data_IF_230327523739
#
_entry.id   IF_230327523739
#
_cell.length_a   1.000
_cell.length_b   1.000
_cell.length_c   1.000
_cell.angle_alpha   90.00
_cell.angle_beta   90.00
_cell.angle_gamma   90.00
#
_symmetry.space_group_name_H-M   'P 1'
#
loop_
_entity.id
_entity.type
_entity.pdbx_description
1 polymer ?
#
# COMPACT_ATOMS: atom_id res chain seq x y z
N UNK A 1 -54.67 28.60 79.89
CA UNK A 1 -55.26 29.80 79.94
C UNK A 1 -55.45 29.82 78.08
N UNK A 2 -56.38 30.14 77.50
CA UNK A 2 -56.85 31.03 76.85
C UNK A 2 -57.08 31.01 75.50
N UNK A 3 -58.05 30.26 74.93
CA UNK A 3 -58.24 30.60 73.02
C UNK A 3 -58.19 32.26 72.78
N UNK A 4 -58.84 32.47 71.85
CA UNK A 4 -59.45 32.31 70.45
C UNK A 4 -59.15 32.52 69.13
N UNK A 5 -59.57 31.57 67.96
CA UNK A 5 -59.24 32.46 66.30
C UNK A 5 -59.87 33.44 66.09
N UNK A 6 -59.93 34.38 64.71
CA UNK A 6 -60.71 33.50 63.83
C UNK A 6 -59.54 34.30 62.32
N UNK A 7 -60.37 33.49 61.34
CA UNK A 7 -60.66 34.03 59.89
C UNK A 7 -60.13 35.41 59.44
N UNK A 8 -59.52 34.80 58.06
CA UNK A 8 -59.66 35.90 56.94
C UNK A 8 -58.74 35.58 56.05
N UNK A 9 -58.87 35.45 54.14
CA UNK A 9 -59.49 35.93 53.56
C UNK A 9 -59.50 35.20 52.36
N UNK A 10 -60.95 34.96 51.76
CA UNK A 10 -60.36 34.66 50.04
C UNK A 10 -59.96 35.43 49.03
N UNK A 11 -58.78 35.20 48.09
CA UNK A 11 -58.64 35.36 47.12
C UNK A 11 -58.52 34.36 46.11
N UNK A 12 -59.30 34.49 45.33
CA UNK A 12 -59.38 33.66 43.62
C UNK A 12 -58.86 34.44 42.94
N UNK A 13 -57.87 34.10 42.47
CA UNK A 13 -57.38 34.64 40.95
C UNK A 13 -56.85 33.60 40.28
N UNK A 14 -57.92 32.82 39.54
CA UNK A 14 -57.77 32.22 37.68
C UNK A 14 -57.09 33.02 36.96
N UNK A 15 -56.47 33.04 36.30
CA UNK A 15 -55.89 33.55 35.42
C UNK A 15 -54.91 32.51 34.54
N UNK A 16 -56.07 32.56 33.13
CA UNK A 16 -55.53 32.34 31.70
C UNK A 16 -54.52 30.58 31.83
N UNK A 17 -55.05 29.81 30.84
CA UNK A 17 -54.27 28.68 30.77
C UNK A 17 -53.11 29.13 29.80
N UNK A 18 -51.66 29.37 30.08
CA UNK A 18 -50.33 29.72 29.29
C UNK A 18 -50.48 28.85 27.61
N UNK A 19 -50.86 29.70 26.31
CA UNK A 19 -50.74 28.64 25.33
C UNK A 19 -49.14 28.34 25.35
N UNK A 20 -49.50 27.10 24.95
CA UNK A 20 -47.42 26.45 24.25
C UNK A 20 -47.56 27.11 23.08
N UNK A 21 -46.83 28.26 23.36
CA UNK A 21 -45.69 28.96 22.10
C UNK A 21 -44.83 27.25 21.98
N UNK A 22 -45.05 26.83 20.60
CA UNK A 22 -44.58 26.04 20.00
C UNK A 22 -43.36 26.97 19.43
N UNK A 23 -42.22 26.82 20.05
CA UNK A 23 -41.47 27.82 19.29
C UNK A 23 -40.84 26.95 17.49
N UNK A 24 -41.57 28.02 16.42
CA UNK A 24 -40.77 27.56 15.26
C UNK A 24 -39.53 27.11 15.05
N UNK A 25 -38.84 26.50 15.66
CA UNK A 25 -37.06 25.80 15.76
C UNK A 25 -37.01 24.46 15.18
N UNK A 26 -37.96 23.87 14.60
CA UNK A 26 -37.26 22.46 13.86
C UNK A 26 -37.26 22.43 12.36
N UNK A 27 -37.95 23.11 11.87
CA UNK A 27 -37.78 23.29 10.07
C UNK A 27 -36.21 23.99 9.21
N UNK A 28 -35.73 24.91 10.18
CA UNK A 28 -34.92 25.44 9.02
C UNK A 28 -33.42 24.62 9.90
N UNK A 29 -33.30 24.10 11.23
CA UNK A 29 -31.95 23.67 11.79
C UNK A 29 -31.92 21.63 10.98
N UNK A 30 -33.07 21.29 10.48
CA UNK A 30 -33.31 19.70 9.65
C UNK A 30 -32.74 19.87 8.66
N UNK A 31 -33.18 21.39 7.62
CA UNK A 31 -32.73 21.76 6.61
C UNK A 31 -31.43 21.90 6.60
N UNK A 32 -30.64 22.71 7.17
CA UNK A 32 -29.16 23.24 7.21
C UNK A 32 -28.06 21.59 7.99
N UNK A 33 -28.47 20.54 8.55
CA UNK A 33 -28.16 19.45 8.91
C UNK A 33 -28.73 18.33 7.40
N UNK A 34 -29.65 18.72 6.63
CA UNK A 34 -29.93 17.60 5.80
C UNK A 34 -28.56 17.70 4.96
N UNK A 35 -28.76 19.40 3.94
CA UNK A 35 -27.53 19.96 3.11
C UNK A 35 -26.23 19.85 3.99
N UNK A 36 -26.04 19.90 5.21
CA UNK A 36 -24.82 19.26 5.17
C UNK A 36 -24.39 17.68 5.38
N UNK A 37 -25.26 16.89 5.57
CA UNK A 37 -25.13 15.53 4.74
C UNK A 37 -24.99 15.16 3.50
N UNK A 38 -25.77 15.96 2.70
CA UNK A 38 -25.80 15.95 1.08
C UNK A 38 -24.18 16.54 0.57
N UNK A 39 -23.78 17.78 1.05
CA UNK A 39 -22.37 18.33 0.62
C UNK A 39 -20.95 17.60 0.72
N UNK A 40 -21.30 16.49 1.65
CA UNK A 40 -19.80 16.10 2.26
C UNK A 40 -19.42 14.64 1.40
N UNK A 41 -19.74 14.25 0.66
CA UNK A 41 -19.16 13.29 -0.26
C UNK A 41 -18.15 13.89 -1.24
N UNK A 42 -17.22 14.18 -1.33
CA UNK A 42 -16.85 15.32 -2.33
C UNK A 42 -16.19 13.93 -3.40
N UNK A 43 -16.62 13.72 -4.86
CA UNK A 43 -16.60 12.88 -5.19
C UNK A 43 -14.88 13.20 -6.32
N UNK A 44 -14.19 14.24 -5.84
CA UNK A 44 -13.03 14.75 -6.12
C UNK A 44 -11.48 14.07 -4.97
N UNK A 45 -12.39 13.28 -3.73
CA UNK A 45 -11.04 12.93 -3.32
C UNK A 45 -11.11 11.51 -3.37
N UNK A 46 -11.94 10.29 -4.03
CA UNK A 46 -12.00 9.24 -4.54
C UNK A 46 -11.98 9.43 -5.76
N UNK A 47 -11.68 10.15 -7.09
CA UNK A 47 -11.11 10.29 -8.24
C UNK A 47 -9.89 10.61 -7.50
N UNK A 48 -8.59 11.59 -7.08
CA UNK A 48 -7.42 11.77 -6.69
C UNK A 48 -6.94 10.11 -6.01
N UNK A 49 -7.58 9.69 -4.78
CA UNK A 49 -6.89 8.24 -4.68
C UNK A 49 -6.86 7.53 -5.89
N UNK A 50 -8.55 6.86 -6.60
CA UNK A 50 -8.17 6.18 -7.81
C UNK A 50 -7.02 6.78 -9.01
N UNK A 51 -6.63 7.79 -9.24
CA UNK A 51 -5.63 8.17 -10.46
C UNK A 51 -4.09 7.68 -9.26
N UNK A 52 -4.16 8.11 -8.12
CA UNK A 52 -2.81 7.97 -7.61
C UNK A 52 -2.38 5.62 -7.46
N UNK A 53 -3.68 5.29 -7.19
CA UNK A 53 -3.39 3.51 -7.00
C UNK A 53 -3.01 3.51 -8.90
N UNK A 54 -3.70 4.28 -9.77
CA UNK A 54 -3.67 4.06 -11.56
C UNK A 54 -1.89 4.26 -11.79
N UNK A 55 -1.37 5.63 -11.21
CA UNK A 55 -0.81 5.88 -11.57
C UNK A 55 0.82 5.34 -10.64
N UNK A 56 0.62 5.01 -9.98
CA UNK A 56 1.34 3.71 -8.85
C UNK A 56 1.39 2.73 -9.90
N UNK A 57 0.43 2.15 -10.11
CA UNK A 57 0.70 0.83 -11.45
C UNK A 57 1.21 1.03 -12.64
N UNK A 58 0.65 2.03 -13.33
CA UNK A 58 1.30 2.20 -14.67
C UNK A 58 3.28 2.53 -14.25
N UNK A 59 3.62 3.05 -13.27
CA UNK A 59 4.92 3.36 -13.05
C UNK A 59 5.31 2.27 -12.71
N UNK A 60 4.67 1.31 -12.21
CA UNK A 60 5.49 0.33 -11.50
C UNK A 60 5.20 -1.17 -12.76
N UNK A 61 4.40 -0.63 -13.79
CA UNK A 61 4.44 -1.32 -15.22
C UNK A 61 5.80 -0.74 -15.75
N UNK A 62 6.32 -0.05 -15.52
CA UNK A 62 7.71 0.06 -16.25
C UNK A 62 8.91 -0.96 -16.55
N UNK A 63 9.10 -1.81 -17.47
CA UNK A 63 9.75 -2.79 -17.39
C UNK A 63 11.26 -2.41 -17.75
N UNK A 64 11.85 -1.73 -16.60
CA UNK A 64 13.35 -1.22 -16.58
C UNK A 64 14.65 -2.18 -16.98
N UNK A 65 14.20 -3.73 -16.18
CA UNK A 65 15.18 -4.47 -16.98
C UNK A 65 15.05 -4.87 -18.26
N UNK A 66 14.09 -4.65 -19.06
CA UNK A 66 13.81 -4.77 -20.43
C UNK A 66 14.49 -3.66 -21.33
N UNK A 67 14.61 -3.12 -20.61
CA UNK A 67 14.95 -1.57 -21.40
C UNK A 67 16.64 -1.26 -21.24
N UNK A 68 17.52 -1.12 -19.83
CA UNK A 68 18.32 -1.32 -19.59
C UNK A 68 19.13 -2.71 -20.21
N UNK A 69 18.66 -3.68 -20.25
CA UNK A 69 19.11 -4.77 -20.78
C UNK A 69 19.60 -4.73 -22.18
N UNK A 70 18.44 -3.86 -22.99
CA UNK A 70 18.38 -3.70 -24.37
C UNK A 70 19.29 -2.29 -25.14
N UNK A 71 19.24 -1.18 -24.37
CA UNK A 71 20.30 0.18 -24.08
C UNK A 71 21.84 -0.82 -24.19
N UNK A 72 21.99 -1.57 -23.01
CA UNK A 72 23.15 -2.21 -22.86
C UNK A 72 23.90 -2.93 -24.15
N UNK A 73 22.95 -3.57 -24.45
CA UNK A 73 23.04 -5.01 -25.11
C UNK A 73 22.52 -4.84 -26.92
N UNK A 74 21.78 -4.02 -27.14
CA UNK A 74 20.76 -4.66 -27.64
C UNK A 74 19.82 -5.86 -28.11
N UNK A 75 20.02 -6.72 -27.20
CA UNK A 75 19.41 -7.79 -27.41
C UNK A 75 17.83 -7.89 -26.22
N UNK A 76 17.17 -8.69 -26.38
CA UNK A 76 16.11 -8.89 -25.54
C UNK A 76 16.26 -9.88 -24.22
N UNK A 77 16.48 -9.47 -23.34
CA UNK A 77 16.51 -10.09 -21.66
C UNK A 77 15.82 -11.46 -21.90
N UNK A 78 14.31 -11.15 -22.09
CA UNK A 78 13.65 -12.64 -22.13
C UNK A 78 14.02 -13.78 -22.88
N UNK A 79 14.81 -13.77 -24.05
CA UNK A 79 15.57 -14.55 -24.53
C UNK A 79 17.02 -15.19 -24.03
N UNK A 80 17.15 -14.53 -22.94
CA UNK A 80 18.17 -14.97 -22.01
C UNK A 80 18.05 -16.04 -20.48
N UNK A 81 18.52 -17.08 -20.11
CA UNK A 81 18.31 -18.12 -19.04
C UNK A 81 16.93 -17.99 -18.51
N UNK A 82 16.68 -17.10 -17.41
CA UNK A 82 14.97 -17.41 -17.11
C UNK A 82 13.96 -16.63 -17.77
N UNK A 83 14.15 -15.99 -18.80
CA UNK A 83 13.35 -15.20 -19.85
C UNK A 83 12.78 -13.97 -18.45
N UNK A 84 13.40 -14.20 -17.23
CA UNK A 84 11.95 -13.13 -16.65
C UNK A 84 13.36 -11.47 -16.56
N UNK A 85 12.35 -10.84 -16.21
CA UNK A 85 13.20 -9.31 -16.78
C UNK A 85 13.49 -8.60 -15.53
N UNK A 86 14.20 -9.14 -14.30
CA UNK A 86 14.39 -8.82 -13.20
C UNK A 86 16.25 -9.02 -13.17
N UNK A 87 16.78 -8.41 -12.16
CA UNK A 87 18.08 -8.19 -12.07
C UNK A 87 19.33 -9.57 -12.63
N UNK A 88 18.79 -10.20 -11.87
CA UNK A 88 19.46 -11.92 -11.63
C UNK A 88 19.61 -12.06 -13.24
N UNK A 89 18.69 -11.64 -14.12
CA UNK A 89 18.37 -12.14 -15.59
C UNK A 89 19.23 -11.27 -16.52
N UNK A 90 19.20 -10.18 -15.80
CA UNK A 90 19.77 -9.11 -16.85
C UNK A 90 21.39 -9.18 -16.30
N UNK A 91 21.55 -9.33 -15.43
CA UNK A 91 23.22 -9.75 -14.70
C UNK A 91 23.64 -10.69 -15.83
N UNK A 92 22.94 -12.13 -16.69
CA UNK A 92 23.38 -12.51 -17.34
C UNK A 92 23.35 -12.62 -18.60
N UNK A 93 22.60 -11.45 -18.74
CA UNK A 93 22.34 -11.02 -19.88
C UNK A 93 23.21 -9.93 -20.72
N UNK A 94 23.50 -9.06 -19.36
CA UNK A 94 23.87 -7.60 -19.83
C UNK A 94 25.20 -6.72 -18.63
N UNK A 95 25.24 -8.17 -17.63
CA UNK A 95 26.80 -8.14 -16.94
C UNK A 95 26.33 -7.30 -15.49
N UNK A 96 26.89 -7.13 -14.40
CA UNK A 96 26.66 -6.48 -13.38
C UNK A 96 25.94 -4.99 -13.34
N UNK A 97 26.76 -4.25 -13.99
CA UNK A 97 26.42 -2.92 -13.79
C UNK A 97 24.56 -2.55 -14.60
N UNK A 98 24.14 -3.24 -15.52
CA UNK A 98 23.22 -3.61 -15.82
C UNK A 98 22.10 -3.98 -14.85
N UNK A 99 22.68 -5.04 -14.62
CA UNK A 99 21.78 -5.74 -13.33
C UNK A 99 21.51 -4.92 -12.00
N UNK A 100 22.79 -4.16 -11.44
CA UNK A 100 22.41 -2.94 -10.36
C UNK A 100 21.45 -1.45 -10.75
N UNK A 101 21.55 -1.25 -12.10
CA UNK A 101 20.43 -0.06 -12.30
C UNK A 101 18.81 -0.70 -12.59
N UNK A 102 19.28 -1.47 -13.01
CA UNK A 102 17.44 -2.35 -13.06
C UNK A 102 17.06 -2.45 -11.70
N UNK A 103 18.31 -3.14 -10.65
CA UNK A 103 17.90 -3.36 -9.18
C UNK A 103 17.14 -2.41 -8.89
N UNK A 104 17.86 -0.74 -8.79
CA UNK A 104 17.69 0.80 -8.50
C UNK A 104 16.45 1.07 -9.14
N UNK A 105 16.30 1.26 -10.50
CA UNK A 105 15.24 1.52 -10.72
C UNK A 105 13.80 0.89 -10.54
N UNK A 106 14.11 -0.74 -10.35
CA UNK A 106 12.96 -1.44 -10.34
C UNK A 106 12.36 -1.01 -8.67
N UNK A 107 13.25 -0.81 -7.81
CA UNK A 107 13.06 -0.23 -6.22
C UNK A 107 12.59 1.12 -6.50
N UNK A 108 13.21 1.88 -7.18
CA UNK A 108 12.71 3.04 -7.13
C UNK A 108 11.07 3.50 -7.08
N UNK A 109 10.60 2.81 -8.69
CA UNK A 109 9.55 2.60 -8.86
C UNK A 109 8.36 1.82 -7.68
N UNK A 110 8.86 1.48 -6.81
CA UNK A 110 8.01 0.70 -5.96
C UNK A 110 7.90 2.06 -4.88
N UNK A 111 9.51 2.26 -4.18
CA UNK A 111 9.68 3.60 -3.32
C UNK A 111 8.87 4.73 -3.50
N UNK A 112 8.89 5.59 -4.83
CA UNK A 112 8.61 7.13 -4.99
C UNK A 112 6.90 6.90 -4.95
N UNK A 113 6.62 6.30 -5.37
CA UNK A 113 4.63 6.34 -4.69
C UNK A 113 4.30 5.79 -3.51
N UNK A 114 4.99 4.66 -3.52
CA UNK A 114 4.55 4.38 -1.91
C UNK A 114 5.03 5.59 -1.11
N UNK A 115 6.10 5.97 -0.98
CA UNK A 115 6.62 7.24 -0.38
C UNK A 115 5.79 8.63 0.00
N UNK A 116 5.60 9.21 -1.67
CA UNK A 116 5.34 10.29 -2.31
C UNK A 116 3.28 10.24 -1.35
N UNK A 117 2.86 9.22 -1.72
CA UNK A 117 1.13 8.47 -1.68
C UNK A 117 1.24 8.48 0.23
N UNK A 118 2.42 8.26 0.79
CA UNK A 118 2.35 8.26 2.40
C UNK A 118 2.37 9.26 3.15
N UNK A 119 3.28 10.54 2.46
CA UNK A 119 3.11 12.37 2.68
C UNK A 119 1.99 12.69 2.49
N UNK A 120 0.97 12.22 2.04
CA UNK A 120 -0.49 12.95 1.86
C UNK A 120 -1.39 12.55 3.20
N UNK A 121 -2.86 13.44 2.63
CA UNK A 121 -3.37 13.51 4.09
C UNK A 121 -4.24 12.32 4.54
N UNK A 122 -4.20 11.28 3.49
CA UNK A 122 -5.04 9.83 4.30
C UNK A 122 -3.35 8.98 3.88
N UNK A 123 -2.36 9.32 4.82
CA UNK A 123 -1.19 8.96 4.86
C UNK A 123 -0.76 7.52 4.62
N UNK A 124 -0.97 6.31 5.09
CA UNK A 124 -0.35 4.91 5.54
C UNK A 124 -1.47 4.49 4.85
N UNK A 125 -2.26 4.57 4.23
CA UNK A 125 -3.52 3.19 3.73
C UNK A 125 -3.34 3.72 2.20
N UNK A 126 -2.80 5.18 1.68
CA UNK A 126 -2.73 5.35 0.85
C UNK A 126 -1.28 5.23 0.00
N UNK A 127 -0.62 5.16 0.12
CA UNK A 127 0.75 5.05 0.62
C UNK A 127 0.90 3.21 0.55
N UNK A 128 0.13 1.93 1.34
CA UNK A 128 0.03 0.89 0.94
C UNK A 128 -0.55 0.46 -0.05
N UNK A 129 -1.33 1.49 -0.42
CA UNK A 129 -2.75 1.45 -1.53
C UNK A 129 -1.28 1.11 -2.94
N UNK A 130 -0.99 2.31 -3.13
CA UNK A 130 0.04 2.50 -4.14
C UNK A 130 0.83 1.63 -4.04
N UNK A 131 2.01 1.69 -2.79
CA UNK A 131 2.84 0.16 -3.08
C UNK A 131 2.45 -0.86 -3.43
N UNK A 132 1.39 -1.20 -3.43
CA UNK A 132 0.77 -2.58 -3.49
C UNK A 132 0.69 -2.77 -5.14
N UNK A 133 -0.05 -1.71 -5.84
CA UNK A 133 0.08 -1.06 -7.05
C UNK A 133 1.51 -1.41 -7.78
N UNK A 134 1.89 -0.36 -7.30
CA UNK A 134 3.30 -0.17 -7.89
C UNK A 134 3.97 -1.84 -8.17
N UNK A 135 3.53 -2.54 -7.10
CA UNK A 135 4.69 -4.03 -7.14
C UNK A 135 3.61 -5.12 -8.19
N UNK A 136 2.15 -5.00 -7.90
CA UNK A 136 1.32 -5.92 -9.32
C UNK A 136 1.68 -5.27 -10.39
N UNK A 137 1.77 -3.64 -10.59
CA UNK A 137 2.57 -2.88 -12.01
C UNK A 137 3.64 -4.12 -12.52
N UNK A 138 4.59 -4.05 -11.28
CA UNK A 138 5.85 -4.84 -11.74
C UNK A 138 5.93 -6.33 -12.14
N UNK A 139 5.11 -7.00 -11.50
CA UNK A 139 4.78 -8.39 -11.73
C UNK A 139 3.45 -8.46 -13.06
N UNK A 140 2.48 -8.03 -13.37
CA UNK A 140 1.69 -7.91 -14.46
C UNK A 140 2.08 -6.40 -14.94
N UNK A 141 2.69 -6.25 -15.78
CA UNK A 141 2.51 -4.91 -16.75
C UNK A 141 1.89 -4.78 -18.04
N UNK A 142 1.30 -4.04 -18.14
CA UNK A 142 0.28 -3.93 -19.25
C UNK A 142 0.87 -4.18 -20.85
N UNK A 143 1.92 -3.23 -20.63
CA UNK A 143 3.01 -3.29 -22.03
C UNK A 143 3.55 -4.62 -22.31
N UNK A 144 4.06 -5.54 -21.49
CA UNK A 144 4.17 -6.75 -21.65
C UNK A 144 3.56 -8.20 -21.31
N UNK A 145 1.90 -7.77 -21.98
CA UNK A 145 0.84 -8.46 -21.45
C UNK A 145 0.80 -8.91 -20.60
N UNK A 146 0.78 -8.53 -19.82
CA UNK A 146 0.78 -8.81 -17.75
C UNK A 146 1.83 -10.00 -17.77
N UNK A 147 3.03 -9.75 -18.50
CA UNK A 147 4.19 -10.43 -18.10
C UNK A 147 5.49 -10.17 -17.31
N UNK A 148 5.16 -9.68 -16.59
CA UNK A 148 6.48 -9.04 -16.03
C UNK A 148 7.65 -9.82 -15.06
N UNK A 149 8.19 -8.94 -13.74
CA UNK A 149 9.30 -9.55 -12.74
C UNK A 149 8.57 -10.40 -11.94
N UNK A 150 9.21 -10.39 -10.83
CA UNK A 150 8.72 -11.23 -9.63
C UNK A 150 8.36 -10.38 -8.36
N UNK A 151 8.16 -9.05 -8.36
CA UNK A 151 8.44 -7.88 -7.24
C UNK A 151 9.39 -7.95 -6.57
N UNK A 152 10.58 -8.75 -6.14
CA UNK A 152 11.68 -8.58 -4.99
C UNK A 152 12.09 -7.23 -4.70
N UNK A 153 12.63 -6.48 -6.25
CA UNK A 153 13.18 -5.50 -5.78
C UNK A 153 12.20 -3.97 -5.65
N UNK A 154 11.10 -4.02 -6.73
CA UNK A 154 10.14 -3.50 -6.34
C UNK A 154 9.18 -3.40 -4.67
N UNK A 155 9.15 -4.75 -4.88
CA UNK A 155 8.59 -5.01 -2.72
C UNK A 155 9.65 -4.24 -1.89
N UNK A 156 11.11 -4.39 -2.34
CA UNK A 156 12.14 -3.81 -1.34
C UNK A 156 11.61 -2.16 -1.41
N UNK A 157 11.49 -1.75 -2.24
CA UNK A 157 11.13 -0.42 -2.14
C UNK A 157 10.50 0.30 -1.24
N UNK A 158 9.35 -0.43 -1.87
CA UNK A 158 8.22 -0.35 -0.62
C UNK A 158 8.12 -0.39 0.38
N UNK A 159 8.60 -1.34 0.82
CA UNK A 159 8.73 -1.64 2.41
C UNK A 159 9.44 -1.05 2.95
N UNK A 160 11.29 -0.20 1.89
CA UNK A 160 11.79 0.33 2.24
C UNK A 160 11.36 2.30 2.04
N UNK A 161 10.05 2.69 1.48
CA UNK A 161 9.54 4.06 1.95
C UNK A 161 8.26 3.84 3.07
N UNK A 162 8.27 2.66 3.56
CA UNK A 162 6.58 2.88 4.22
C UNK A 162 7.64 1.80 5.58
N UNK A 163 8.22 0.87 5.47
CA UNK A 163 8.67 0.38 6.88
C UNK A 163 9.94 0.03 6.65
N UNK A 164 11.02 1.28 6.92
CA UNK A 164 12.53 1.14 7.07
C UNK A 164 13.25 -0.12 7.35
N UNK A 165 12.45 -0.34 8.85
CA UNK A 165 13.92 -1.23 9.46
C UNK A 165 13.58 -2.96 9.15
N UNK A 166 12.16 -3.27 8.20
CA UNK A 166 11.58 -4.18 7.82
C UNK A 166 12.65 -4.51 6.36
N UNK A 167 12.57 -3.42 5.88
CA UNK A 167 12.99 -3.59 4.28
C UNK A 167 14.32 -4.20 4.75
N UNK A 168 15.18 -3.21 5.73
CA UNK A 168 16.76 -3.32 5.57
C UNK A 168 17.21 -4.33 6.29
N UNK A 169 16.33 -5.17 7.26
CA UNK A 169 16.55 -6.80 7.88
C UNK A 169 16.00 -7.97 6.79
N UNK A 170 15.12 -7.43 6.26
CA UNK A 170 14.71 -8.37 4.92
C UNK A 170 15.99 -7.82 4.08
N UNK A 171 16.51 -6.97 3.53
CA UNK A 171 17.69 -7.12 2.53
C UNK A 171 19.44 -7.78 3.21
N UNK A 172 19.34 -7.12 4.65
CA UNK A 172 20.51 -8.52 5.03
C UNK A 172 20.12 -9.87 4.89
N UNK A 173 18.83 -10.34 5.56
CA UNK A 173 18.57 -11.91 5.72
C UNK A 173 18.52 -12.21 3.83
N UNK A 174 17.89 -11.89 2.93
CA UNK A 174 18.25 -11.69 1.71
C UNK A 174 19.82 -12.13 0.78
N UNK A 175 20.76 -11.28 1.49
CA UNK A 175 22.08 -10.87 1.09
C UNK A 175 22.50 -12.48 2.04
N UNK A 176 22.46 -12.80 3.01
CA UNK A 176 22.77 -13.77 3.69
C UNK A 176 22.57 -15.14 3.32
N UNK A 177 20.96 -15.09 3.12
CA UNK A 177 20.62 -16.61 2.04
C UNK A 177 20.93 -16.70 0.91
N UNK A 178 21.06 -15.70 -0.08
CA UNK A 178 21.85 -15.54 -1.45
C UNK A 178 23.02 -16.16 -0.63
N UNK A 179 23.74 -15.55 -0.11
CA UNK A 179 25.67 -15.53 -0.15
C UNK A 179 25.53 -17.34 0.31
N UNK A 180 24.81 -17.99 0.65
CA UNK A 180 24.80 -19.59 1.76
C UNK A 180 24.34 -20.35 0.31
N UNK A 181 23.24 -19.99 0.26
CA UNK A 181 22.91 -20.89 -0.72
C UNK A 181 23.23 -20.76 -1.89
N UNK A 182 23.67 -19.71 -2.52
CA UNK A 182 24.11 -18.88 -3.71
C UNK A 182 22.84 -19.02 -4.82
N UNK A 183 21.67 -19.35 -4.37
CA UNK A 183 20.35 -19.00 -5.24
C UNK A 183 19.20 -17.99 -5.14
N UNK A 184 18.67 -17.02 -6.00
CA UNK A 184 18.68 -15.82 -5.80
C UNK A 184 17.07 -16.01 -4.97
N UNK A 185 16.08 -17.20 -5.96
CA UNK A 185 14.76 -17.51 -5.11
C UNK A 185 14.83 -17.85 -3.43
N UNK A 186 16.39 -18.21 -3.27
CA UNK A 186 15.80 -18.53 -1.77
C UNK A 186 16.24 -17.33 -0.37
N UNK A 187 17.33 -16.69 -1.05
CA UNK A 187 17.69 -15.37 -0.80
C UNK A 187 15.92 -14.00 -0.95
N UNK A 188 15.50 -13.94 -2.23
CA UNK A 188 14.23 -13.58 -2.15
C UNK A 188 12.73 -13.86 -1.10
N UNK A 189 12.54 -15.26 -1.00
CA UNK A 189 11.69 -16.22 -0.20
C UNK A 189 11.84 -15.68 1.24
N UNK A 190 13.33 -15.81 1.54
CA UNK A 190 13.89 -15.31 3.52
C UNK A 190 13.71 -14.10 3.46
N UNK A 191 14.15 -13.38 2.88
CA UNK A 191 14.51 -11.39 2.88
C UNK A 191 12.32 -11.28 3.00
N UNK A 192 11.96 -11.74 2.11
CA UNK A 192 10.65 -11.36 1.83
C UNK A 192 10.05 -12.33 3.28
N UNK A 193 10.00 -12.72 3.73
CA UNK A 193 9.69 -13.72 5.12
C UNK A 193 10.34 -12.73 6.34
N UNK A 194 11.47 -11.91 6.36
CA UNK A 194 11.88 -11.38 7.51
C UNK A 194 11.49 -10.05 7.54
N UNK A 195 11.21 -9.65 5.90
CA UNK A 195 10.72 -8.37 5.89
C UNK A 195 9.09 -8.33 6.76
N UNK A 196 8.35 -9.12 6.40
CA UNK A 196 6.65 -9.73 7.11
C UNK A 196 7.37 -9.29 8.60
N UNK A 197 7.81 -10.32 9.20
CA UNK A 197 7.82 -10.60 10.66
C UNK A 197 8.49 -9.55 11.64
N UNK A 198 9.30 -8.18 10.73
CA UNK A 198 9.70 -7.41 11.27
C UNK A 198 9.05 -6.33 11.03
N UNK A 199 8.26 -6.47 10.10
CA UNK A 199 6.74 -5.14 9.42
C UNK A 199 5.79 -5.65 11.32
N UNK A 200 5.49 -7.12 11.34
CA UNK A 200 4.49 -7.20 11.87
C UNK A 200 4.80 -6.96 13.82
N UNK A 201 5.95 -6.50 14.44
CA UNK A 201 6.11 -5.78 15.37
C UNK A 201 6.25 -4.91 14.95
N UNK A 202 6.84 -4.28 14.07
CA UNK A 202 7.41 -2.14 14.26
C UNK A 202 6.54 -1.74 13.03
N UNK A 203 5.59 -2.32 12.91
CA UNK A 203 4.28 -1.57 11.52
C UNK A 203 3.13 -1.49 11.68
N UNK A 204 2.87 -0.34 11.10
CA UNK A 204 0.85 0.09 11.93
C UNK A 204 0.41 -1.27 10.50
N UNK A 205 -0.85 -1.19 11.14
CA UNK A 205 -2.07 -2.18 10.24
C UNK A 205 -1.96 -2.09 8.90
N UNK A 206 -2.14 -1.09 8.08
CA UNK A 206 -1.92 -0.55 6.52
C UNK A 206 -1.00 -1.21 6.13
N UNK A 207 0.25 -0.54 6.62
CA UNK A 207 1.64 -1.48 5.92
C UNK A 207 1.85 -2.75 6.59
N UNK A 208 1.80 -3.36 7.29
CA UNK A 208 1.68 -4.80 7.46
C UNK A 208 0.86 -5.54 6.42
N UNK A 209 -0.48 -5.06 6.33
CA UNK A 209 -1.07 -5.40 5.11
C UNK A 209 -0.43 -5.65 4.02
N UNK A 210 0.07 -4.18 3.77
CA UNK A 210 1.03 -4.42 2.20
C UNK A 210 1.84 -5.58 2.10
N UNK A 211 2.39 -5.45 3.64
CA UNK A 211 4.12 -6.09 3.16
C UNK A 211 3.86 -7.52 3.06
N UNK A 212 2.18 -8.05 4.05
CA UNK A 212 1.60 -9.63 3.48
C UNK A 212 1.65 -9.62 2.01
N UNK A 213 0.55 -8.82 1.73
CA UNK A 213 0.21 -8.62 0.25
C UNK A 213 1.51 -8.63 -0.45
N UNK A 214 2.65 -8.09 -0.52
CA UNK A 214 3.66 -8.27 -1.40
C UNK A 214 4.73 -9.10 -1.55
N UNK A 215 4.58 -10.29 -0.28
CA UNK A 215 5.30 -11.18 0.71
C UNK A 215 4.83 -12.52 -0.47
N UNK A 216 2.86 -12.48 -0.42
CA UNK A 216 2.17 -13.73 -0.72
C UNK A 216 2.48 -13.17 -2.79
N UNK A 217 2.61 -12.08 -3.40
CA UNK A 217 2.58 -11.98 -4.57
C UNK A 217 3.90 -12.79 -4.79
N UNK A 218 5.17 -11.63 -4.33
CA UNK A 218 6.35 -12.84 -4.46
C UNK A 218 6.66 -14.14 -4.43
N UNK A 219 5.78 -14.75 -3.28
CA UNK A 219 5.75 -15.80 -3.23
C UNK A 219 4.90 -16.75 -4.41
N UNK A 220 3.79 -16.23 -4.81
CA UNK A 220 3.22 -16.84 -6.16
C UNK A 220 4.37 -16.77 -7.29
N UNK A 221 4.49 -15.80 -7.60
CA UNK A 221 5.79 -15.22 -8.50
C UNK A 221 6.90 -16.41 -8.71
N UNK A 222 7.27 -16.68 -7.80
CA UNK A 222 8.16 -17.80 -7.53
C UNK A 222 8.27 -18.71 -7.48
N UNK A 223 6.42 -19.65 -7.47
CA UNK A 223 6.07 -21.09 -7.82
C UNK A 223 7.05 -21.89 -8.59
N UNK A 224 7.43 -21.40 -9.52
CA UNK A 224 8.31 -22.31 -10.77
C UNK A 224 9.77 -22.52 -10.14
N UNK A 225 10.45 -21.54 -9.12
CA UNK A 225 11.44 -21.48 -8.72
C UNK A 225 11.79 -22.29 -7.68
N UNK A 226 10.48 -22.55 -7.05
CA UNK A 226 10.17 -22.80 -5.63
C UNK A 226 10.51 -24.73 -6.18
N UNK A 227 9.64 -24.89 -7.31
CA UNK A 227 9.42 -26.10 -8.10
C UNK A 227 11.24 -26.86 -8.65
N UNK A 228 11.34 -25.78 -9.06
CA UNK A 228 13.38 -26.18 -9.49
C UNK A 228 14.08 -26.71 -8.47
N UNK A 229 13.85 -25.84 -7.10
CA UNK A 229 14.19 -25.95 -6.00
C UNK A 229 14.09 -27.24 -5.16
N UNK A 230 12.51 -28.10 -5.66
CA UNK A 230 12.45 -29.16 -4.81
C UNK A 230 12.85 -30.09 -6.20
N UNK A 231 13.14 -30.14 -7.47
CA UNK A 231 14.12 -31.09 -7.88
C UNK A 231 15.34 -30.81 -8.06
N UNK A 232 16.07 -30.11 -7.37
CA UNK A 232 17.65 -29.59 -7.51
C UNK A 232 18.26 -29.30 -9.24
N UNK A 233 16.76 -28.78 -9.69
CA UNK A 233 17.77 -28.02 -11.08
C UNK A 233 17.48 -26.42 -10.77
N UNK A 234 17.81 -25.69 -9.87
CA UNK A 234 17.83 -24.24 -9.43
C UNK A 234 18.57 -23.90 -8.89
N UNK A 235 19.58 -22.55 -9.84
CA UNK A 235 20.91 -22.25 -9.95
C UNK A 235 20.96 -20.86 -10.23
#
# INVERSE_FOLDING_TARGET
MRHPAPRLRRGSRRAAPGTIQSSPRSHRDRDRHRRQLVLRRFPGRAVIVALAVVGSYLAGSIPFGLIVARLATGKDVRAVGSGNIGATNVARAAGRTAAASTLLLDALKGFLPAFFASKSADSSSLGAACGVAAVVGHCFPVWLRFRGGKGVATGLGVTLALAPLAALCGAVVWALAWAIARISSVGSLAGAAAALLVAGATANRQVLVAVAAIVCIVAVRHRSNVRRLLSHEER
#
